data_IF_548169962477
#
_entry.id   IF_548169962477
#
_cell.length_a   1.000
_cell.length_b   1.000
_cell.length_c   1.000
_cell.angle_alpha   90.00
_cell.angle_beta   90.00
_cell.angle_gamma   90.00
#
_symmetry.space_group_name_H-M   'P 1'
#
loop_
_entity.id
_entity.type
_entity.pdbx_description
1 polymer ?
#
# COMPACT_ATOMS: atom_id res chain seq x y z
N UNK A 1 55.56 44.92 -3.27
CA UNK A 1 55.21 43.78 -2.94
C UNK A 1 54.25 42.92 -2.58
N UNK A 2 53.96 42.46 -2.39
CA UNK A 2 52.47 41.94 -2.22
C UNK A 2 52.03 41.56 -1.03
N UNK A 3 51.31 42.56 0.05
CA UNK A 3 50.59 41.63 0.99
C UNK A 3 48.71 41.66 0.73
N UNK A 4 48.85 40.36 0.57
CA UNK A 4 48.12 39.52 0.10
C UNK A 4 46.93 38.92 1.70
N UNK A 5 45.83 39.68 1.67
CA UNK A 5 45.25 39.77 2.88
C UNK A 5 44.40 38.46 3.03
N UNK A 6 44.54 37.32 3.26
CA UNK A 6 44.03 36.19 2.68
C UNK A 6 41.80 36.76 3.66
N UNK A 7 41.19 36.74 2.98
CA UNK A 7 39.75 36.54 3.66
C UNK A 7 39.30 35.00 3.43
N UNK A 8 39.42 34.43 4.62
CA UNK A 8 38.64 33.31 4.04
C UNK A 8 37.33 33.03 4.83
N UNK A 9 36.67 33.14 3.15
CA UNK A 9 34.95 33.21 3.39
C UNK A 9 34.87 32.18 3.21
N UNK A 10 34.92 30.68 4.44
CA UNK A 10 34.11 29.47 4.72
C UNK A 10 32.87 29.69 4.95
N UNK A 11 32.21 29.75 3.23
CA UNK A 11 30.91 29.47 3.40
C UNK A 11 30.20 28.03 3.38
N UNK A 12 29.93 27.42 4.30
CA UNK A 12 29.64 26.20 4.94
C UNK A 12 27.88 26.43 4.16
N UNK A 13 28.18 25.90 3.07
CA UNK A 13 26.65 25.73 2.00
C UNK A 13 26.33 23.66 2.84
N UNK A 14 25.36 24.44 3.38
CA UNK A 14 24.51 22.95 3.88
C UNK A 14 23.60 22.34 2.99
N UNK A 15 24.21 21.33 2.59
CA UNK A 15 23.29 20.56 1.75
C UNK A 15 22.51 20.29 2.49
N UNK A 16 21.13 20.62 2.46
CA UNK A 16 20.19 19.51 3.11
C UNK A 16 19.82 18.57 2.10
N UNK A 17 20.16 17.20 2.38
CA UNK A 17 19.91 16.14 1.52
C UNK A 17 18.38 15.97 2.10
N UNK A 18 17.74 16.44 0.94
CA UNK A 18 16.06 15.63 0.86
C UNK A 18 15.95 13.88 0.51
N UNK A 19 15.86 13.33 1.87
CA UNK A 19 16.11 11.70 1.61
C UNK A 19 14.11 11.92 1.49
N UNK A 20 14.52 11.35 -0.04
CA UNK A 20 12.78 11.24 -0.43
C UNK A 20 12.00 9.85 0.43
N UNK A 21 11.28 9.87 0.73
CA UNK A 21 10.61 8.51 1.04
C UNK A 21 9.76 8.00 -0.05
N UNK A 22 10.87 7.18 -0.83
CA UNK A 22 10.28 5.99 -1.71
C UNK A 22 9.07 5.54 -1.38
N UNK A 23 7.72 5.80 -2.67
CA UNK A 23 6.87 5.34 -2.60
C UNK A 23 6.23 4.30 -3.87
N UNK A 24 6.88 3.87 -4.24
CA UNK A 24 6.90 2.52 -4.96
C UNK A 24 5.54 1.56 -5.67
N UNK A 25 4.78 1.92 -4.80
CA UNK A 25 2.92 1.83 -4.58
C UNK A 25 2.05 2.97 -4.89
N UNK A 26 1.44 2.68 -5.97
CA UNK A 26 0.25 4.34 -5.55
C UNK A 26 -1.40 2.94 -5.40
N UNK A 27 -1.89 3.62 -4.60
CA UNK A 27 -3.20 2.96 -4.34
C UNK A 27 -4.21 3.67 -5.01
N UNK A 28 -5.53 3.40 -5.43
CA UNK A 28 -6.80 3.55 -5.94
C UNK A 28 -7.99 3.01 -5.45
N UNK A 29 -8.94 3.39 -5.29
CA UNK A 29 -9.90 3.05 -4.47
C UNK A 29 -10.87 3.34 -5.56
N UNK A 30 -11.91 2.10 -6.10
CA UNK A 30 -13.67 2.58 -6.85
C UNK A 30 -14.25 1.51 -5.77
N UNK A 31 -15.68 1.66 -6.36
CA UNK A 31 -16.74 1.16 -6.00
C UNK A 31 -17.66 0.68 -7.31
N UNK A 32 -18.26 -0.08 -7.48
CA UNK A 32 -19.18 -0.24 -8.79
C UNK A 32 -20.39 -1.10 -7.82
N UNK A 33 -21.43 -0.67 -8.47
CA UNK A 33 -22.50 -1.76 -7.67
C UNK A 33 -23.36 -2.43 -8.78
N UNK A 34 -23.57 -3.32 -8.39
CA UNK A 34 -23.60 -5.03 -8.67
C UNK A 34 -25.33 -5.02 -8.74
N UNK A 35 -26.06 -4.38 -7.81
CA UNK A 35 -27.58 -4.36 -7.76
C UNK A 35 -28.08 -3.08 -7.12
N UNK A 36 -29.36 -3.25 -6.49
CA UNK A 36 -29.80 -2.28 -5.61
C UNK A 36 -29.49 -2.21 -4.50
N UNK A 37 -28.55 -3.35 -3.76
CA UNK A 37 -28.08 -3.47 -2.49
C UNK A 37 -27.12 -3.82 -2.60
N UNK A 38 -26.02 -4.36 -3.53
CA UNK A 38 -25.03 -4.80 -3.24
C UNK A 38 -23.73 -4.23 -4.45
N UNK A 39 -22.44 -3.84 -3.79
CA UNK A 39 -21.11 -3.54 -4.45
C UNK A 39 -20.29 -4.03 -4.03
N UNK A 40 -19.57 -3.75 -5.02
CA UNK A 40 -17.79 -4.79 -5.15
C UNK A 40 -17.05 -3.27 -4.57
N UNK A 41 -16.05 -3.26 -3.80
CA UNK A 41 -15.31 -1.97 -3.54
C UNK A 41 -13.82 -2.92 -3.80
N UNK A 42 -13.33 -2.07 -5.18
CA UNK A 42 -11.95 -2.57 -5.82
C UNK A 42 -10.90 -1.52 -5.11
N UNK A 43 -9.67 -2.45 -4.51
CA UNK A 43 -8.63 -1.58 -4.11
C UNK A 43 -7.56 -1.95 -5.04
N UNK A 44 -7.20 -1.41 -5.96
CA UNK A 44 -6.07 -1.26 -7.00
C UNK A 44 -5.16 -0.77 -6.42
N UNK A 45 -3.39 -1.77 -6.33
CA UNK A 45 -2.23 -1.36 -6.33
C UNK A 45 -1.69 -1.17 -7.65
N UNK A 46 -1.43 0.05 -8.04
CA UNK A 46 0.17 0.33 -8.81
C UNK A 46 0.90 -0.05 -8.59
N UNK A 47 2.19 -0.59 -8.92
CA UNK A 47 3.78 -1.26 -8.12
C UNK A 47 4.35 -0.57 -9.37
N UNK A 48 5.65 -0.19 -8.68
CA UNK A 48 6.60 0.09 -9.96
C UNK A 48 7.55 -1.08 -10.38
N UNK A 49 8.02 -1.18 -11.04
CA UNK A 49 8.79 -2.20 -11.63
C UNK A 49 9.83 -2.67 -10.77
N UNK A 50 10.15 -3.90 -10.46
CA UNK A 50 11.01 -4.60 -9.51
C UNK A 50 10.99 -4.62 -7.85
N UNK A 51 9.61 -3.88 -7.71
CA UNK A 51 8.88 -4.21 -6.68
C UNK A 51 8.09 -4.66 -6.41
N UNK A 52 7.36 -5.03 -4.93
CA UNK A 52 6.32 -6.16 -5.08
C UNK A 52 5.79 -5.69 -3.46
N UNK A 53 4.23 -6.22 -3.59
CA UNK A 53 3.83 -6.10 -2.04
C UNK A 53 3.21 -7.49 -1.91
N UNK A 54 2.89 -7.90 -0.76
CA UNK A 54 2.61 -9.19 -0.20
C UNK A 54 0.95 -9.17 0.07
N UNK A 55 0.59 -10.75 -0.39
CA UNK A 55 -0.93 -11.35 -0.44
C UNK A 55 -1.34 -11.46 0.89
N UNK A 56 -2.77 -11.23 0.23
CA UNK A 56 -3.47 -11.14 2.14
C UNK A 56 -3.50 -12.44 2.46
N UNK A 57 -2.59 -13.42 1.80
CA UNK A 57 -2.70 -14.83 2.82
C UNK A 57 -1.30 -14.99 3.05
N UNK A 58 -0.66 -14.05 2.60
CA UNK A 58 1.03 -14.26 3.21
C UNK A 58 0.85 -15.01 4.64
N UNK A 59 1.59 -16.36 4.54
CA UNK A 59 1.76 -16.77 6.20
C UNK A 59 2.77 -15.85 7.33
N UNK A 60 2.97 -15.59 8.37
CA UNK A 60 3.17 -14.88 9.76
C UNK A 60 4.54 -15.80 9.69
N UNK A 61 5.42 -15.25 10.13
CA UNK A 61 7.30 -15.24 10.18
C UNK A 61 8.27 -14.77 9.33
N UNK A 62 7.24 -14.56 8.10
CA UNK A 62 7.76 -13.32 6.74
C UNK A 62 7.34 -12.07 6.87
N UNK A 63 7.05 -11.45 5.82
CA UNK A 63 7.03 -9.93 5.33
C UNK A 63 5.70 -9.67 6.31
N UNK A 64 5.11 -8.60 5.90
CA UNK A 64 3.36 -8.22 6.27
C UNK A 64 3.01 -7.97 5.30
N UNK A 65 2.01 -8.53 5.35
CA UNK A 65 0.50 -9.47 4.14
C UNK A 65 0.17 -7.75 4.02
N UNK A 66 -0.78 -7.56 2.97
CA UNK A 66 -1.48 -6.83 2.91
C UNK A 66 -2.79 -6.94 3.74
N UNK A 67 -3.53 -6.43 4.18
CA UNK A 67 -4.49 -6.07 5.44
C UNK A 67 -5.18 -5.09 4.74
N UNK A 68 -6.72 -5.03 5.01
CA UNK A 68 -7.71 -4.56 4.37
C UNK A 68 -8.70 -4.12 6.01
N UNK A 69 -8.55 -3.28 6.58
CA UNK A 69 -9.57 -3.13 7.77
C UNK A 69 -11.08 -2.41 7.31
N UNK A 70 -12.02 -2.95 7.37
CA UNK A 70 -13.19 -1.53 6.99
C UNK A 70 -13.76 -1.38 8.21
N UNK A 71 -14.32 0.50 8.41
CA UNK A 71 -14.80 0.55 9.79
C UNK A 71 -16.19 0.10 9.59
N UNK A 72 -16.67 -0.25 11.10
CA UNK A 72 -18.33 -0.31 11.06
C UNK A 72 -19.38 0.90 10.96
N UNK A 73 -20.69 0.49 10.13
CA UNK A 73 -20.80 1.45 9.64
C UNK A 73 -22.28 0.92 9.36
N UNK A 74 -23.62 1.72 9.52
CA UNK A 74 -25.02 1.78 9.32
C UNK A 74 -25.34 1.80 7.80
N UNK A 75 -24.41 2.50 6.69
CA UNK A 75 -24.76 2.42 5.48
C UNK A 75 -24.48 1.21 4.71
N UNK A 76 -23.48 0.02 5.52
CA UNK A 76 -23.52 -1.15 4.72
C UNK A 76 -22.83 -1.94 5.59
N UNK A 77 -22.79 -3.15 4.95
CA UNK A 77 -22.31 -4.37 5.83
C UNK A 77 -21.12 -5.18 4.78
N UNK A 78 -20.24 -6.05 5.12
CA UNK A 78 -19.33 -6.73 4.66
C UNK A 78 -19.93 -8.22 3.89
N UNK A 79 -19.79 -8.19 3.01
CA UNK A 79 -20.17 -9.50 1.98
C UNK A 79 -19.44 -10.47 2.26
N UNK A 80 -18.52 -11.21 3.35
CA UNK A 80 -17.38 -12.25 3.37
C UNK A 80 -16.32 -10.99 3.80
N UNK A 81 -14.91 -12.04 3.08
CA UNK A 81 -13.72 -11.62 3.34
C UNK A 81 -13.17 -10.82 2.10
N UNK A 82 -12.00 -9.78 1.75
CA UNK A 82 -11.77 -9.43 0.36
C UNK A 82 -10.92 -10.45 -0.15
N UNK A 83 -10.72 -10.24 -1.20
CA UNK A 83 -10.53 -12.00 -2.65
C UNK A 83 -9.55 -10.34 -3.04
N UNK A 84 -8.66 -11.76 -3.92
CA UNK A 84 -7.25 -11.33 -4.67
C UNK A 84 -7.09 -12.46 -5.51
N UNK A 85 -6.55 -11.93 -6.68
CA UNK A 85 -5.92 -13.04 -7.65
C UNK A 85 -5.37 -14.05 -7.25
N UNK A 86 -4.53 -14.81 -7.72
CA UNK A 86 -3.65 -15.59 -7.43
C UNK A 86 -2.53 -15.16 -7.49
N UNK A 87 -1.72 -15.25 -6.33
CA UNK A 87 -0.15 -14.35 -5.88
C UNK A 87 0.73 -15.38 -6.76
N UNK A 88 2.29 -14.79 -7.00
CA UNK A 88 3.36 -15.77 -7.67
C UNK A 88 3.72 -16.07 -5.91
N UNK A 89 4.41 -17.65 -6.00
CA UNK A 89 5.17 -17.88 -4.82
C UNK A 89 6.20 -18.35 -5.11
N UNK A 90 7.04 -17.80 -4.19
CA UNK A 90 8.95 -17.93 -4.42
C UNK A 90 9.04 -18.09 -3.12
N UNK A 91 10.04 -19.65 -2.43
CA UNK A 91 10.74 -19.61 -1.74
C UNK A 91 11.66 -18.10 -1.53
N UNK A 92 11.81 -17.44 -0.38
CA UNK A 92 12.97 -16.30 0.14
C UNK A 92 13.73 -17.10 0.86
N UNK A 93 15.23 -16.93 0.59
CA UNK A 93 15.87 -16.98 1.83
C UNK A 93 16.18 -16.26 2.87
N UNK A 94 15.54 -14.82 2.25
CA UNK A 94 15.49 -13.74 3.84
C UNK A 94 14.73 -13.73 4.58
N UNK A 95 13.65 -14.69 4.76
CA UNK A 95 12.94 -14.76 5.49
C UNK A 95 12.72 -16.37 5.67
N UNK A 96 13.29 -17.28 4.98
CA UNK A 96 13.58 -18.89 5.10
C UNK A 96 12.12 -19.15 4.90
N UNK A 97 11.24 -18.86 4.09
CA UNK A 97 9.87 -19.44 3.97
C UNK A 97 9.55 -19.44 2.26
N UNK A 98 8.08 -19.94 2.26
CA UNK A 98 7.55 -19.38 0.60
C UNK A 98 6.71 -17.99 1.17
N UNK A 99 6.78 -17.08 0.15
CA UNK A 99 6.38 -15.71 -0.01
C UNK A 99 5.68 -15.65 -0.94
N UNK A 100 4.50 -15.22 -0.76
CA UNK A 100 3.70 -14.72 -1.67
C UNK A 100 2.91 -13.16 -1.96
N UNK A 101 3.36 -13.23 -3.20
CA UNK A 101 3.45 -11.86 -4.07
C UNK A 101 2.63 -11.40 -4.57
N UNK A 102 2.40 -9.93 -5.72
CA UNK A 102 2.16 -9.09 -6.52
C UNK A 102 3.56 -8.12 -6.86
N UNK A 103 3.73 -8.02 -8.26
CA UNK A 103 4.46 -6.89 -8.75
C UNK A 103 3.15 -6.56 -10.18
N UNK A 104 3.97 -5.29 -10.89
CA UNK A 104 3.07 -4.44 -11.97
C UNK A 104 2.07 -3.89 -11.32
N UNK A 105 0.63 -4.92 -10.72
CA UNK A 105 -0.59 -4.24 -10.60
C UNK A 105 -1.19 -5.56 -9.85
N UNK A 106 -1.98 -4.79 -9.16
CA UNK A 106 -3.42 -6.05 -8.59
C UNK A 106 -4.78 -5.29 -8.04
N UNK A 107 -5.16 -5.66 -8.16
CA UNK A 107 -6.29 -5.63 -7.74
C UNK A 107 -7.47 -6.44 -6.84
N UNK A 108 -7.79 -6.14 -5.36
CA UNK A 108 -8.69 -6.88 -4.63
C UNK A 108 -9.54 -6.63 -4.78
N UNK A 109 -10.68 -7.19 -4.43
CA UNK A 109 -11.88 -7.08 -4.26
C UNK A 109 -12.98 -7.25 -2.63
N UNK A 110 -13.73 -6.57 -1.99
CA UNK A 110 -14.40 -6.41 -0.92
C UNK A 110 -15.79 -6.45 -1.54
N UNK A 111 -16.87 -7.36 -1.33
CA UNK A 111 -18.30 -7.54 -1.34
C UNK A 111 -18.77 -6.57 -0.37
N UNK A 112 -19.67 -5.84 -0.89
CA UNK A 112 -20.40 -5.00 0.27
C UNK A 112 -22.27 -4.69 0.25
N UNK A 113 -22.95 -5.23 1.12
CA UNK A 113 -24.32 -5.06 1.30
C UNK A 113 -24.20 -3.37 1.21
N UNK A 114 -25.39 -3.07 0.35
CA UNK A 114 -25.50 -1.32 0.65
C UNK A 114 -26.91 -1.55 1.74
N UNK A 115 -26.83 -0.57 2.94
CA UNK A 115 -28.41 -0.26 3.16
C UNK A 115 -28.53 1.39 2.79
N UNK A 116 -30.12 1.16 3.26
CA UNK A 116 -30.76 2.80 2.69
C UNK A 116 -30.37 4.06 3.64
N UNK A 117 -29.82 4.54 2.32
CA UNK A 117 -29.34 6.42 2.61
C UNK A 117 -27.79 6.17 1.95
N UNK A 118 -27.63 7.49 1.91
CA UNK A 118 -26.23 7.93 1.72
C UNK A 118 -25.15 7.68 2.63
N UNK A 119 -24.25 7.07 2.36
CA UNK A 119 -23.05 6.66 3.35
C UNK A 119 -21.47 6.69 2.97
N UNK A 120 -20.62 6.89 3.89
CA UNK A 120 -19.48 6.83 3.36
C UNK A 120 -18.68 6.03 4.09
N UNK A 121 -17.76 4.69 3.07
CA UNK A 121 -17.24 3.72 3.90
C UNK A 121 -15.94 4.09 3.92
N UNK A 122 -15.18 3.61 4.88
CA UNK A 122 -14.25 4.04 5.74
C UNK A 122 -13.28 3.32 6.07
N UNK A 123 -11.99 3.10 5.72
CA UNK A 123 -11.26 1.71 5.59
C UNK A 123 -9.98 1.72 6.11
N UNK A 124 -9.43 0.94 6.16
CA UNK A 124 -7.53 1.06 6.49
C UNK A 124 -7.10 0.19 5.81
N UNK A 125 -5.60 0.27 5.14
CA UNK A 125 -4.69 -0.62 4.56
C UNK A 125 -3.44 -0.21 5.07
N UNK A 126 -3.05 -1.67 5.27
CA UNK A 126 -1.58 -1.79 5.97
C UNK A 126 -0.59 -3.06 4.67
N UNK A 127 0.25 -2.31 4.42
CA UNK A 127 1.39 -3.08 3.77
C UNK A 127 2.43 -3.12 4.18
N UNK A 128 3.39 -4.20 3.19
CA UNK A 128 4.93 -3.88 3.05
C UNK A 128 5.31 -4.06 1.84
N UNK A 129 6.18 -3.45 1.50
CA UNK A 129 7.10 -3.13 -0.23
C UNK A 129 8.05 -3.45 0.04
N UNK A 130 8.29 -4.57 -0.53
CA UNK A 130 9.75 -4.96 -1.11
C UNK A 130 10.67 -4.58 -3.00
N UNK A 131 12.01 -4.74 -2.52
CA UNK A 131 12.29 -5.21 -3.74
C UNK A 131 13.85 -6.71 -3.62
N UNK A 132 14.68 -6.69 -4.47
CA UNK A 132 15.37 -7.40 -3.90
C UNK A 132 16.55 -7.52 -3.79
N UNK A 133 16.70 -5.99 -2.97
CA UNK A 133 17.99 -5.58 -1.86
C UNK A 133 17.46 -5.16 -0.93
N UNK A 134 16.28 -4.44 -0.91
CA UNK A 134 15.56 -3.63 1.09
C UNK A 134 14.18 -4.10 0.98
N UNK A 135 14.04 -4.11 1.62
CA UNK A 135 12.27 -3.34 2.48
C UNK A 135 12.01 -2.61 2.93
N UNK A 136 10.70 -1.70 2.76
CA UNK A 136 10.58 -0.13 3.13
C UNK A 136 9.84 -0.73 4.58
N UNK A 137 9.90 0.41 5.52
CA UNK A 137 8.58 -0.04 6.62
C UNK A 137 7.12 -0.16 6.18
N UNK A 138 6.68 -1.05 6.90
CA UNK A 138 4.95 -0.94 6.58
C UNK A 138 4.54 0.43 6.47
N UNK A 139 3.38 0.40 5.43
CA UNK A 139 2.82 1.60 5.44
C UNK A 139 1.08 1.49 5.85
N UNK A 140 0.88 2.55 6.38
CA UNK A 140 -1.00 2.92 6.86
C UNK A 140 -1.27 3.73 6.43
N UNK A 141 -2.58 3.20 5.39
CA UNK A 141 -3.29 4.58 4.68
C UNK A 141 -4.94 3.84 5.13
N UNK A 142 -5.24 5.59 5.10
CA UNK A 142 -6.81 5.41 5.77
C UNK A 142 -7.43 5.76 4.44
N UNK A 143 -8.41 5.05 3.92
CA UNK A 143 -8.93 5.32 2.80
C UNK A 143 -10.52 5.58 2.97
N UNK A 144 -11.44 6.58 1.84
CA UNK A 144 -12.78 6.35 2.02
C UNK A 144 -13.49 6.67 1.01
N UNK A 145 -14.93 5.94 0.57
CA UNK A 145 -15.74 5.96 -0.73
C UNK A 145 -16.61 6.54 -0.28
N UNK A 146 -17.37 7.11 -0.96
CA UNK A 146 -18.60 7.54 -1.11
C UNK A 146 -19.66 6.55 -1.95
N UNK A 147 -20.48 6.11 -1.08
CA UNK A 147 -21.39 4.76 -1.07
C UNK A 147 -23.21 5.08 -2.33
#
# INVERSE_FOLDING_TARGET
MKKIVLIISIALIGTSAFSQIEKPVKWSFAIKRESKDEAVVFLKADIQNSWHIYSLDQKDGGPIKTAFTFLPSSAYSLIGKATQPKPYTKFESAFNMNVSYFENAVVFQQKIKLKLGKGTLHGKLEYMTCNNQKCLPPEDLDFAINL
#
